data_IF_079331444569
#
_entry.id   IF_079331444569
#
_cell.length_a   1.000
_cell.length_b   1.000
_cell.length_c   1.000
_cell.angle_alpha   90.00
_cell.angle_beta   90.00
_cell.angle_gamma   90.00
#
_symmetry.space_group_name_H-M   'P 1'
#
loop_
_entity.id
_entity.type
_entity.pdbx_description
1 polymer ?
#
# COMPACT_ATOMS: atom_id res chain seq x y z
N UNK A 1 33.61 16.54 16.36
CA UNK A 1 34.69 16.71 17.42
C UNK A 1 36.19 16.35 16.54
N UNK A 2 36.19 15.48 16.09
CA UNK A 2 37.44 15.00 15.12
C UNK A 2 38.20 16.56 14.41
N UNK A 3 37.41 17.03 13.29
CA UNK A 3 37.70 18.15 12.65
C UNK A 3 37.81 19.16 13.66
N UNK A 4 37.03 19.16 14.59
CA UNK A 4 37.78 20.82 15.77
C UNK A 4 39.53 19.86 16.44
N UNK A 5 39.25 18.80 16.04
CA UNK A 5 41.00 18.79 16.90
C UNK A 5 41.55 18.38 15.76
N UNK A 6 41.58 18.89 14.54
CA UNK A 6 42.56 19.22 13.58
C UNK A 6 42.88 17.53 12.58
N UNK A 7 41.76 16.33 13.25
CA UNK A 7 41.74 15.18 12.75
C UNK A 7 41.35 14.88 11.24
N UNK A 8 41.31 15.80 10.61
CA UNK A 8 40.99 15.76 9.42
C UNK A 8 40.54 14.26 8.68
N UNK A 9 41.81 13.96 8.46
CA UNK A 9 41.49 11.80 8.02
C UNK A 9 40.82 11.25 8.51
N UNK A 10 41.27 11.13 9.71
CA UNK A 10 39.90 10.53 10.86
C UNK A 10 38.51 10.44 10.73
N UNK A 11 38.46 11.53 10.60
CA UNK A 11 37.17 12.36 10.56
C UNK A 11 36.20 11.86 9.15
N UNK A 12 37.09 11.80 7.87
CA UNK A 12 36.46 11.54 6.89
C UNK A 12 36.46 10.11 6.37
N UNK A 13 37.69 9.40 7.24
CA UNK A 13 37.65 7.97 7.64
C UNK A 13 36.27 7.58 7.84
N UNK A 14 36.25 7.82 9.12
CA UNK A 14 34.68 7.44 10.08
C UNK A 14 33.46 7.91 9.30
N UNK A 15 33.37 8.97 8.58
CA UNK A 15 32.00 9.40 7.82
C UNK A 15 32.26 8.88 6.60
N UNK A 16 33.04 7.98 5.74
CA UNK A 16 32.88 7.00 4.77
C UNK A 16 32.67 5.94 5.00
N UNK A 17 32.92 5.21 6.29
CA UNK A 17 32.45 3.87 6.84
C UNK A 17 31.09 4.01 7.19
N UNK A 18 30.54 5.37 8.41
CA UNK A 18 29.27 5.18 8.70
C UNK A 18 28.58 5.48 7.83
N UNK A 19 28.48 6.31 6.29
CA UNK A 19 27.88 6.45 5.25
C UNK A 19 27.77 5.08 4.30
N UNK A 20 28.93 3.79 4.61
CA UNK A 20 28.87 2.86 4.01
C UNK A 20 28.09 1.59 4.53
N UNK A 21 28.12 1.93 6.03
CA UNK A 21 27.18 1.00 6.62
C UNK A 21 25.35 1.50 6.86
N UNK A 22 25.33 2.66 6.71
CA UNK A 22 23.84 3.05 6.38
C UNK A 22 23.65 2.76 5.70
N UNK A 23 24.36 2.69 4.10
CA UNK A 23 23.93 2.50 2.71
C UNK A 23 23.42 1.18 2.62
N UNK A 24 24.06 0.02 3.35
CA UNK A 24 24.19 -1.75 3.36
C UNK A 24 22.46 -1.64 4.16
N UNK A 25 22.50 -0.95 5.44
CA UNK A 25 21.05 -0.91 6.00
C UNK A 25 19.89 -0.93 5.52
N UNK A 26 19.78 0.88 4.78
CA UNK A 26 18.61 1.08 3.88
C UNK A 26 18.62 0.34 2.66
N UNK A 27 19.56 -0.36 1.85
CA UNK A 27 19.87 -1.45 1.16
C UNK A 27 18.43 -2.40 1.44
N UNK A 28 18.87 -3.14 2.42
CA UNK A 28 18.43 -4.00 3.46
C UNK A 28 16.74 -3.78 3.49
N UNK A 29 16.32 -2.72 4.20
CA UNK A 29 15.29 -2.26 4.82
C UNK A 29 14.35 -1.76 3.47
N UNK A 30 15.10 -1.39 2.37
CA UNK A 30 14.22 -1.20 1.18
C UNK A 30 13.78 -2.56 0.25
N UNK A 31 14.60 -3.37 0.39
CA UNK A 31 14.40 -4.84 -0.01
C UNK A 31 13.48 -5.75 0.57
N UNK A 32 13.20 -5.66 2.17
CA UNK A 32 12.10 -6.15 3.11
C UNK A 32 11.01 -5.26 3.09
N UNK A 33 10.64 -3.92 3.07
CA UNK A 33 9.46 -3.18 2.36
C UNK A 33 9.45 -3.83 0.89
N UNK A 34 9.75 -3.80 0.31
CA UNK A 34 9.29 -4.62 -1.40
C UNK A 34 9.13 -5.61 -1.29
N UNK A 35 9.34 -6.92 -0.45
CA UNK A 35 8.80 -7.69 -0.51
C UNK A 35 7.71 -8.04 0.36
N UNK A 36 7.62 -7.31 1.68
CA UNK A 36 6.39 -7.39 2.00
C UNK A 36 5.22 -6.85 1.43
N UNK A 37 5.41 -5.26 0.69
CA UNK A 37 4.21 -4.96 -0.10
C UNK A 37 3.98 -5.41 -1.28
N UNK A 38 4.75 -6.48 -1.75
CA UNK A 38 4.61 -7.05 -3.11
C UNK A 38 3.14 -7.91 -3.13
N UNK A 39 2.92 -8.38 -2.43
CA UNK A 39 1.55 -9.34 -2.00
C UNK A 39 0.30 -7.96 -1.43
N UNK A 40 -0.42 -8.80 -1.92
CA UNK A 40 -1.92 -7.84 -1.86
C UNK A 40 -3.07 -8.84 -1.70
N UNK A 41 -4.49 -8.17 -1.23
CA UNK A 41 -5.49 -9.39 -1.19
C UNK A 41 -6.35 -8.46 -1.36
N UNK A 42 -7.18 -9.62 -2.26
CA UNK A 42 -8.29 -8.83 -3.10
C UNK A 42 -9.69 -8.82 -2.18
N UNK A 43 -10.14 -7.61 -1.89
CA UNK A 43 -12.02 -7.84 -1.35
C UNK A 43 -11.27 -7.83 0.50
N UNK A 44 -12.52 -8.03 1.31
CA UNK A 44 -12.48 -8.21 2.81
C UNK A 44 -11.28 -8.71 3.45
N UNK A 45 -9.98 -8.87 3.77
CA UNK A 45 -8.81 -9.38 3.63
C UNK A 45 -8.63 -10.41 4.79
N UNK A 46 -9.51 -11.29 5.17
CA UNK A 46 -10.00 -12.72 6.14
C UNK A 46 -9.83 -14.11 5.16
N UNK A 47 -10.09 -14.01 3.92
CA UNK A 47 -10.22 -15.27 3.53
C UNK A 47 -9.57 -15.52 1.95
N UNK A 48 -8.75 -14.51 0.88
CA UNK A 48 -8.65 -14.24 0.26
C UNK A 48 -6.93 -14.81 0.13
N UNK A 49 -6.49 -15.49 -0.93
CA UNK A 49 -5.07 -15.62 -1.57
C UNK A 49 -4.16 -14.64 -1.58
N UNK A 50 -3.34 -14.18 -1.28
CA UNK A 50 -2.42 -13.25 -1.95
C UNK A 50 -1.96 -12.67 -3.24
N UNK A 51 -2.34 -11.72 -3.79
CA UNK A 51 -1.94 -11.31 -5.52
C UNK A 51 -1.11 -10.77 -5.23
N UNK A 52 0.12 -10.82 -6.22
CA UNK A 52 1.04 -9.73 -6.83
C UNK A 52 0.41 -8.23 -6.79
N UNK A 53 0.91 -7.50 -6.32
CA UNK A 53 0.01 -6.46 -6.57
C UNK A 53 0.20 -5.54 -7.86
N UNK A 54 1.38 -5.96 -8.60
CA UNK A 54 1.20 -5.65 -10.46
C UNK A 54 0.14 -6.36 -11.07
N UNK A 55 -0.37 -7.51 -10.67
CA UNK A 55 -1.70 -8.07 -11.48
C UNK A 55 -3.07 -7.48 -11.31
N UNK A 56 -3.06 -6.17 -10.78
CA UNK A 56 -4.12 -5.50 -10.89
C UNK A 56 -3.60 -3.99 -10.11
N UNK A 57 -2.98 -3.88 -10.47
CA UNK A 57 -2.15 -2.27 -10.28
C UNK A 57 -3.05 -1.37 -11.60
N UNK A 58 -4.03 -0.50 -11.07
CA UNK A 58 -4.55 0.26 -11.82
C UNK A 58 -4.33 1.73 -11.44
N UNK A 59 -3.94 2.56 -12.76
CA UNK A 59 -3.43 4.06 -11.89
C UNK A 59 -4.91 4.86 -12.10
N UNK A 60 -4.60 5.41 -11.12
CA UNK A 60 -5.73 6.32 -10.46
C UNK A 60 -4.77 7.77 -10.40
N UNK A 61 -5.68 8.43 -11.39
CA UNK A 61 -5.33 10.14 -11.09
C UNK A 61 -6.14 10.70 -9.70
N UNK A 62 -5.50 11.02 -8.63
CA UNK A 62 -5.71 11.94 -7.60
C UNK A 62 -5.80 13.49 -8.37
N UNK A 63 -7.02 13.59 -9.37
CA UNK A 63 -7.56 15.16 -9.97
C UNK A 63 -7.69 16.02 -8.06
N UNK A 64 -7.18 17.44 -8.29
CA UNK A 64 -7.68 18.11 -7.28
C UNK A 64 -8.99 18.37 -7.38
N UNK A 65 -10.02 17.71 -6.11
CA UNK A 65 -11.12 18.21 -6.02
C UNK A 65 -11.52 19.44 -6.41
N UNK A 66 -12.21 20.60 -6.36
CA UNK A 66 -12.92 21.54 -6.36
C UNK A 66 -13.46 21.41 -5.03
N UNK A 67 -13.46 22.01 -4.25
CA UNK A 67 -14.27 22.24 -2.73
C UNK A 67 -15.94 22.70 -3.30
N UNK A 68 -16.57 21.23 -3.18
CA UNK A 68 -17.76 21.72 -3.88
C UNK A 68 -18.72 20.12 -3.91
N UNK A 69 -19.14 19.83 -2.36
CA UNK A 69 -20.31 19.40 -2.00
C UNK A 69 -20.33 17.95 -2.39
N UNK A 70 -19.89 16.83 -1.04
CA UNK A 70 -20.02 15.32 -0.95
C UNK A 70 -21.54 15.78 -1.79
N UNK A 71 -22.26 14.69 -2.99
CA UNK A 71 -23.36 14.49 -3.38
C UNK A 71 -23.65 13.46 -1.88
N UNK A 72 -25.29 14.04 -1.18
CA UNK A 72 -25.57 13.25 -0.32
C UNK A 72 -26.97 12.37 -0.74
N UNK A 73 -27.24 12.27 -2.09
CA UNK A 73 -28.08 11.31 -2.78
C UNK A 73 -27.64 9.92 -2.10
N UNK A 74 -28.20 9.58 -1.36
CA UNK A 74 -28.03 8.03 -0.94
C UNK A 74 -27.78 7.33 -1.92
N UNK A 75 -27.28 6.47 -1.82
CA UNK A 75 -26.98 4.72 -3.06
C UNK A 75 -27.83 4.11 -2.36
N UNK A 76 -29.40 3.92 -2.72
CA UNK A 76 -30.14 2.72 -2.86
C UNK A 76 -29.92 1.99 -3.86
N UNK A 77 -29.21 0.64 -3.49
CA UNK A 77 -29.39 -0.02 -4.39
C UNK A 77 -30.16 -1.33 -4.42
N UNK A 78 -31.41 -1.53 -5.23
CA UNK A 78 -32.45 -2.28 -4.43
C UNK A 78 -31.91 -3.83 -5.53
N UNK A 79 -32.11 -4.68 -4.25
CA UNK A 79 -31.98 -6.20 -4.65
C UNK A 79 -33.65 -6.91 -4.66
N UNK A 80 -34.03 -7.33 -6.27
CA UNK A 80 -35.09 -7.73 -6.35
C UNK A 80 -35.27 -8.81 -7.20
N UNK A 81 -33.95 -9.30 -7.54
CA UNK A 81 -33.73 -10.63 -8.63
C UNK A 81 -33.68 -11.70 -8.10
N UNK A 82 -33.23 -12.16 -6.58
CA UNK A 82 -33.05 -13.30 -6.13
C UNK A 82 -34.59 -13.68 -5.32
N UNK A 83 -35.22 -13.05 -5.04
CA UNK A 83 -36.08 -13.70 -3.80
C UNK A 83 -37.74 -14.30 -4.34
N UNK A 84 -37.41 -14.54 -5.92
CA UNK A 84 -38.72 -14.57 -6.53
C UNK A 84 -38.85 -16.21 -6.95
N UNK A 85 -37.43 -16.48 -7.13
CA UNK A 85 -37.67 -17.80 -7.83
C UNK A 85 -37.62 -19.31 -6.45
N UNK A 86 -37.19 -18.08 -5.58
CA UNK A 86 -37.62 -19.28 -4.36
C UNK A 86 -38.77 -19.43 -3.79
N UNK A 87 -39.81 -18.77 -3.67
CA UNK A 87 -40.96 -18.79 -3.37
C UNK A 87 -42.35 -19.49 -4.41
N UNK A 88 -41.77 -19.82 -5.25
CA UNK A 88 -43.01 -20.32 -6.11
C UNK A 88 -42.61 -21.53 -6.60
N UNK A 89 -42.07 -22.85 -5.78
CA UNK A 89 -42.01 -24.07 -5.92
C UNK A 89 -42.52 -24.86 -4.29
N UNK A 90 -42.71 -24.32 -3.24
CA UNK A 90 -43.29 -24.34 -1.81
C UNK A 90 -44.78 -24.95 -2.04
N UNK A 91 -45.74 -24.22 -3.06
CA UNK A 91 -47.00 -24.59 -2.91
C UNK A 91 -48.08 -24.77 -4.39
N UNK A 92 -47.50 -25.37 -4.97
CA UNK A 92 -48.45 -26.39 -5.90
C UNK A 92 -48.21 -28.00 -6.18
#
# INVERSE_FOLDING_TARGET
MLRKMNQEELASLMEKIFLGELAVCQRKQKTNLKKRSQYVFEGIAKQGNPTLLSNFYTELYITEGGCGEVNNEHEVRQIEIASRDEQHKIHQ
#
